data_IF_571680986257
#
_entry.id   IF_571680986257
#
_cell.length_a   1.000
_cell.length_b   1.000
_cell.length_c   1.000
_cell.angle_alpha   90.00
_cell.angle_beta   90.00
_cell.angle_gamma   90.00
#
_symmetry.space_group_name_H-M   'P 1'
#
loop_
_entity.id
_entity.type
_entity.pdbx_description
1 polymer ?
#
# COMPACT_ATOMS: atom_id res chain seq x y z
N UNK A 1 14.41 -16.10 20.17
CA UNK A 1 13.34 -14.72 20.26
C UNK A 1 14.13 -14.55 18.40
N UNK A 2 13.11 -13.90 17.83
CA UNK A 2 13.32 -13.40 16.70
C UNK A 2 14.67 -12.25 16.99
N UNK A 3 15.53 -12.00 15.93
CA UNK A 3 16.34 -10.49 15.84
C UNK A 3 15.17 -9.82 15.03
N UNK A 4 15.48 -8.49 15.61
CA UNK A 4 14.79 -7.41 14.94
C UNK A 4 16.05 -6.85 14.26
N UNK A 5 15.62 -6.20 12.54
CA UNK A 5 16.94 -6.18 11.64
C UNK A 5 16.90 -4.75 11.24
N UNK A 6 17.83 -4.13 11.01
CA UNK A 6 17.70 -2.79 10.59
C UNK A 6 16.64 -2.45 9.01
N UNK A 7 17.06 -1.39 8.27
CA UNK A 7 16.30 -1.47 7.22
C UNK A 7 17.46 -1.89 6.04
N UNK A 8 18.62 -1.32 6.23
CA UNK A 8 19.85 -1.71 5.78
C UNK A 8 20.45 -3.30 5.82
N UNK A 9 20.48 -3.64 6.89
CA UNK A 9 20.44 -5.06 7.28
C UNK A 9 19.58 -5.87 6.29
N UNK A 10 18.44 -6.33 6.18
CA UNK A 10 16.90 -6.62 5.29
C UNK A 10 17.59 -6.31 3.78
N UNK A 11 17.95 -4.59 3.35
CA UNK A 11 18.27 -4.77 2.18
C UNK A 11 19.39 -5.56 1.80
N UNK A 12 20.64 -6.27 2.93
CA UNK A 12 21.35 -6.23 2.60
C UNK A 12 21.45 -7.78 2.34
N UNK A 13 20.50 -8.78 3.26
CA UNK A 13 19.95 -9.82 3.24
C UNK A 13 19.12 -10.10 1.84
N UNK A 14 18.26 -9.38 1.58
CA UNK A 14 17.47 -9.16 0.06
C UNK A 14 18.29 -9.27 -1.27
N UNK A 15 19.53 -8.40 -0.91
CA UNK A 15 20.49 -8.87 -2.34
C UNK A 15 21.04 -9.85 -2.37
N UNK A 16 21.88 -10.26 -1.43
CA UNK A 16 22.48 -11.49 -1.33
C UNK A 16 21.43 -12.49 -1.86
N UNK A 17 20.01 -12.65 -0.80
CA UNK A 17 19.16 -14.14 -1.55
C UNK A 17 18.37 -13.87 -3.47
N UNK A 18 19.08 -12.08 -3.72
CA UNK A 18 19.02 -12.33 -4.65
C UNK A 18 20.18 -12.61 -5.77
N UNK A 19 21.27 -11.94 -5.32
CA UNK A 19 22.65 -12.48 -6.27
C UNK A 19 22.95 -14.45 -6.51
N UNK A 20 22.83 -14.93 -4.91
CA UNK A 20 22.54 -16.05 -5.29
C UNK A 20 21.37 -16.48 -6.01
N UNK A 21 20.55 -16.24 -6.58
CA UNK A 21 19.81 -17.13 -7.40
C UNK A 21 18.74 -17.89 -6.94
N UNK A 22 18.53 -17.81 -5.40
CA UNK A 22 17.67 -18.33 -5.18
C UNK A 22 16.07 -17.52 -4.86
N UNK A 23 16.25 -16.89 -5.16
CA UNK A 23 14.46 -15.71 -5.43
C UNK A 23 15.55 -14.68 -6.87
N UNK A 24 14.02 -14.33 -6.99
CA UNK A 24 14.26 -12.69 -7.45
C UNK A 24 13.20 -12.10 -6.63
N UNK A 25 14.42 -10.11 -7.11
CA UNK A 25 13.36 -9.09 -6.47
C UNK A 25 11.78 -9.25 -6.67
N UNK A 26 11.35 -9.48 -7.98
CA UNK A 26 9.94 -9.69 -8.26
C UNK A 26 9.35 -10.23 -7.38
N UNK A 27 9.78 -11.55 -7.32
CA UNK A 27 9.15 -12.85 -6.15
C UNK A 27 9.21 -12.50 -4.27
N UNK A 28 10.37 -12.03 -4.19
CA UNK A 28 10.44 -11.02 -2.51
C UNK A 28 8.98 -10.22 -3.04
N UNK A 29 8.77 -9.40 -3.72
CA UNK A 29 7.70 -8.36 -3.48
C UNK A 29 6.86 -8.81 -3.81
N UNK A 30 6.32 -9.92 -4.38
CA UNK A 30 5.02 -11.16 -4.45
C UNK A 30 5.34 -11.41 -3.03
N UNK A 31 5.69 -11.87 -2.43
CA UNK A 31 5.80 -12.54 -0.79
C UNK A 31 5.48 -11.29 0.26
N UNK A 32 6.31 -10.57 0.14
CA UNK A 32 5.69 -9.29 1.21
C UNK A 32 4.41 -8.62 0.85
N UNK A 33 3.88 -8.24 -0.06
CA UNK A 33 2.66 -7.88 -0.46
C UNK A 33 1.60 -9.15 -0.32
N UNK A 34 1.70 -10.26 -0.35
CA UNK A 34 1.41 -11.54 0.28
C UNK A 34 0.78 -11.57 1.59
N UNK A 35 1.81 -11.24 2.36
CA UNK A 35 2.29 -11.03 3.52
C UNK A 35 1.54 -9.78 4.46
N UNK A 36 1.53 -8.86 3.67
CA UNK A 36 0.13 -7.67 4.20
C UNK A 36 -0.99 -8.32 4.06
N UNK A 37 -1.03 -7.98 2.74
CA UNK A 37 -2.34 -9.11 2.74
C UNK A 37 -2.79 -10.03 4.01
N UNK A 38 -2.09 -11.15 3.87
CA UNK A 38 -2.34 -12.04 5.39
C UNK A 38 -2.53 -11.47 6.80
N UNK A 39 -2.05 -10.28 6.86
CA UNK A 39 -1.42 -9.38 8.05
C UNK A 39 -2.77 -8.77 8.27
N UNK A 40 -3.08 -8.23 7.12
CA UNK A 40 -4.62 -6.98 7.17
C UNK A 40 -5.54 -7.90 7.92
N UNK A 41 -6.08 -8.90 7.12
CA UNK A 41 -7.26 -10.11 7.04
C UNK A 41 -6.88 -11.03 8.41
N UNK A 42 -6.12 -11.34 8.81
CA UNK A 42 -5.85 -11.67 10.44
C UNK A 42 -5.88 -10.45 11.58
N UNK A 43 -5.50 -9.49 11.26
CA UNK A 43 -5.79 -8.50 12.09
C UNK A 43 -7.31 -7.76 12.29
N UNK A 44 -8.26 -8.05 10.79
CA UNK A 44 -9.29 -7.55 10.63
C UNK A 44 -10.18 -8.86 10.34
N UNK A 45 -10.64 -9.83 10.51
CA UNK A 45 -11.21 -10.90 9.92
C UNK A 45 -12.60 -10.70 9.31
N UNK A 46 -12.99 -9.71 9.61
CA UNK A 46 -14.77 -9.12 9.45
C UNK A 46 -14.29 -8.56 7.93
N UNK A 47 -13.24 -7.85 7.53
CA UNK A 47 -12.92 -7.42 6.40
C UNK A 47 -12.42 -8.66 5.59
N UNK A 48 -12.50 -10.03 6.38
CA UNK A 48 -12.33 -11.31 4.92
C UNK A 48 -13.86 -11.67 4.49
N UNK A 49 -14.97 -11.31 5.35
CA UNK A 49 -16.25 -12.08 5.32
C UNK A 49 -16.96 -11.33 4.18
N UNK A 50 -16.45 -10.03 3.52
CA UNK A 50 -17.50 -9.22 2.51
C UNK A 50 -16.44 -8.18 2.08
N UNK A 51 -16.50 -8.02 0.61
CA UNK A 51 -15.90 -6.85 0.08
C UNK A 51 -16.12 -5.51 0.81
N UNK A 52 -14.71 -5.13 0.74
CA UNK A 52 -14.26 -3.68 1.30
C UNK A 52 -13.61 -2.68 0.14
N UNK A 53 -13.95 -1.88 0.87
CA UNK A 53 -12.97 -0.23 -0.38
C UNK A 53 -11.83 -0.54 -0.02
N UNK A 54 -10.80 -0.06 -0.60
CA UNK A 54 -9.52 -0.01 0.21
C UNK A 54 -8.62 1.41 -1.07
N UNK A 55 -7.76 1.93 -0.18
CA UNK A 55 -7.02 2.58 -0.73
C UNK A 55 -6.00 2.71 -0.59
N UNK A 56 -4.77 1.98 -1.75
CA UNK A 56 -3.50 1.74 -1.17
C UNK A 56 -2.61 2.50 -1.81
N UNK A 57 -1.81 3.33 -1.35
CA UNK A 57 -0.41 4.26 -1.68
C UNK A 57 0.67 3.56 -1.97
N UNK A 58 0.59 4.03 -3.02
CA UNK A 58 2.21 3.29 -4.30
C UNK A 58 3.25 4.54 -4.06
N UNK A 59 4.35 4.27 -3.28
CA UNK A 59 5.63 5.23 -3.37
C UNK A 59 6.02 5.34 -5.05
N UNK A 60 7.27 5.73 -5.14
CA UNK A 60 7.61 5.45 -6.53
C UNK A 60 9.05 4.16 -5.86
N UNK A 61 8.96 3.51 -5.32
CA UNK A 61 10.41 2.51 -4.66
C UNK A 61 9.75 0.99 -4.64
N UNK A 62 10.39 0.41 -4.25
CA UNK A 62 10.00 -1.34 -4.09
C UNK A 62 8.73 -1.53 -3.45
N UNK A 63 8.62 -0.46 -2.00
CA UNK A 63 7.32 -0.55 -1.41
C UNK A 63 5.94 0.03 -2.50
N UNK A 64 6.59 0.42 -3.32
CA UNK A 64 5.09 0.87 -3.97
C UNK A 64 4.82 -0.08 -5.40
N UNK A 65 6.17 -0.85 -5.71
CA UNK A 65 5.56 -2.28 -6.28
C UNK A 65 4.85 -3.34 -5.18
N UNK A 66 5.22 -3.42 -3.72
CA UNK A 66 4.16 -4.45 -2.90
C UNK A 66 2.62 -3.58 -2.94
N UNK A 67 2.97 -2.44 -2.79
CA UNK A 67 1.32 -1.80 -2.70
C UNK A 67 0.31 -2.33 -4.02
N UNK A 68 1.01 -2.10 -5.17
CA UNK A 68 0.37 -3.15 -6.22
C UNK A 68 0.26 -4.32 -6.27
N UNK A 69 0.71 -5.11 -5.70
CA UNK A 69 0.80 -6.82 -5.34
C UNK A 69 -0.42 -6.77 -3.79
N UNK A 70 -0.49 -5.75 -3.27
CA UNK A 70 -1.63 -5.66 -2.34
C UNK A 70 -3.03 -5.47 -2.88
N UNK A 71 -3.22 -4.05 -3.71
CA UNK A 71 -3.86 -3.57 -4.22
C UNK A 71 -4.73 -4.88 -5.27
N UNK A 72 -3.79 -5.77 -6.04
CA UNK A 72 -4.24 -6.85 -7.11
C UNK A 72 -4.81 -7.79 -6.11
N UNK A 73 -4.36 -8.04 -4.88
CA UNK A 73 -4.65 -9.13 -4.26
C UNK A 73 -6.05 -9.21 -3.83
N UNK A 74 -6.37 -7.78 -3.21
CA UNK A 74 -7.79 -7.19 -2.45
C UNK A 74 -8.79 -7.22 -3.79
N UNK A 75 -8.70 -6.54 -4.83
CA UNK A 75 -9.14 -6.68 -5.91
C UNK A 75 -9.92 -8.13 -6.53
N UNK A 76 -8.86 -9.31 -6.43
CA UNK A 76 -8.91 -10.62 -6.47
C UNK A 76 -9.97 -11.40 -5.49
N UNK A 77 -10.65 -10.24 -4.47
CA UNK A 77 -11.36 -10.73 -3.31
C UNK A 77 -12.33 -10.03 -3.75
N UNK A 78 -12.55 -8.88 -4.66
CA UNK A 78 -14.03 -8.32 -4.87
C UNK A 78 -13.81 -7.17 -4.36
N UNK A 79 -13.06 -6.90 -3.75
CA UNK A 79 -12.80 -5.20 -3.23
C UNK A 79 -12.56 -4.43 -4.21
N UNK A 80 -13.56 -2.78 -3.71
CA UNK A 80 -13.18 -1.83 -4.44
C UNK A 80 -12.15 -1.30 -4.32
N UNK A 81 -10.74 -1.11 -5.22
CA UNK A 81 -9.67 -0.53 -4.82
C UNK A 81 -9.15 0.44 -5.67
N UNK A 82 -8.97 1.51 -4.96
CA UNK A 82 -8.06 2.63 -5.94
C UNK A 82 -6.66 2.85 -5.54
N UNK A 83 -5.60 3.38 -6.14
CA UNK A 83 -4.40 3.25 -5.86
C UNK A 83 -4.74 4.62 -6.24
N UNK A 84 -3.64 5.23 -5.45
CA UNK A 84 -2.36 6.52 -5.43
C UNK A 84 -1.00 6.24 -5.32
N UNK A 85 -1.12 7.30 -6.67
CA UNK A 85 0.63 7.06 -6.68
C UNK A 85 1.28 8.40 -6.29
N UNK A 86 2.13 8.18 -5.76
CA UNK A 86 2.71 9.14 -4.69
C UNK A 86 4.66 9.30 -5.30
N UNK A 87 4.68 10.42 -5.47
CA UNK A 87 5.94 10.84 -6.36
C UNK A 87 5.85 10.25 -8.09
N UNK A 88 6.73 10.08 -8.81
CA UNK A 88 7.39 10.34 -9.85
C UNK A 88 7.23 8.52 -10.50
N UNK A 89 6.09 8.07 -11.01
CA UNK A 89 6.13 6.64 -11.68
C UNK A 89 7.55 6.50 -12.08
N UNK A 90 8.09 7.16 -13.51
CA UNK A 90 9.26 6.63 -13.95
C UNK A 90 10.16 6.76 -13.45
N UNK A 91 10.21 6.69 -11.94
CA UNK A 91 11.26 6.52 -11.27
C UNK A 91 11.68 4.88 -10.32
N UNK A 92 10.29 4.46 -10.69
CA UNK A 92 10.21 3.13 -10.22
C UNK A 92 11.66 1.91 -10.64
N UNK A 93 11.66 0.89 -9.43
CA UNK A 93 12.63 -0.02 -10.39
C UNK A 93 11.43 -0.65 -11.08
N UNK A 94 12.00 -1.62 -12.06
CA UNK A 94 11.79 -2.66 -12.84
C UNK A 94 10.71 -3.26 -12.28
N UNK A 95 10.70 -4.37 -11.76
CA UNK A 95 10.30 -5.22 -10.64
C UNK A 95 8.77 -4.48 -10.22
N UNK A 96 8.99 -2.72 -9.29
CA UNK A 96 7.99 -2.55 -9.06
C UNK A 96 6.69 -1.67 -10.27
N UNK A 97 8.01 -1.33 -11.27
CA UNK A 97 6.94 -0.86 -12.55
C UNK A 97 6.25 -2.60 -13.02
N UNK A 98 6.68 -3.23 -12.81
CA UNK A 98 6.38 -4.64 -13.57
C UNK A 98 4.78 -4.75 -12.42
N UNK A 99 4.91 -4.74 -11.56
CA UNK A 99 3.75 -4.78 -10.76
C UNK A 99 2.75 -3.54 -10.56
N UNK A 100 3.33 -2.32 -11.24
CA UNK A 100 2.17 -1.59 -11.23
C UNK A 100 1.23 -2.01 -13.41
N UNK A 101 2.13 -2.45 -14.09
CA UNK A 101 1.38 -2.83 -15.18
C UNK A 101 0.45 -3.51 -14.94
N UNK A 102 0.45 -4.73 -13.78
CA UNK A 102 -0.06 -5.61 -13.91
C UNK A 102 -1.78 -5.24 -12.62
N UNK A 103 -1.47 -4.25 -12.31
CA UNK A 103 -2.46 -3.56 -11.76
C UNK A 103 -3.90 -3.23 -12.46
N UNK A 104 -4.76 -3.17 -13.05
CA UNK A 104 -5.61 -2.98 -13.83
C UNK A 104 -7.45 -2.16 -13.73
N UNK A 105 -6.90 -1.62 -11.90
CA UNK A 105 -7.99 -0.82 -11.70
C UNK A 105 -7.54 0.50 -11.35
N UNK A 106 -8.33 1.65 -10.91
CA UNK A 106 -8.40 2.96 -10.99
C UNK A 106 -7.01 3.36 -10.21
N UNK A 107 -5.91 4.16 -10.89
CA UNK A 107 -5.14 4.52 -10.69
C UNK A 107 -4.98 6.40 -10.62
N UNK A 108 -4.63 6.77 -9.50
CA UNK A 108 -4.26 8.12 -9.92
C UNK A 108 -3.33 8.86 -9.27
N UNK A 109 -2.63 9.84 -9.87
CA UNK A 109 -1.37 10.26 -9.48
C UNK A 109 -1.82 11.59 -8.49
N UNK A 110 -0.56 10.92 -6.89
CA UNK A 110 -1.33 12.14 -5.85
C UNK A 110 -0.20 12.99 -5.70
N UNK A 111 0.05 13.93 -5.99
CA UNK A 111 0.55 15.06 -6.00
C UNK A 111 0.64 15.76 -4.45
N UNK A 112 -0.13 15.79 -4.30
CA UNK A 112 -0.64 15.97 -2.22
C UNK A 112 -1.25 15.40 -1.57
N UNK A 113 -0.96 14.64 -1.16
CA UNK A 113 -1.37 13.79 0.37
C UNK A 113 -0.86 14.34 1.29
N UNK A 114 -1.99 14.67 2.01
CA UNK A 114 -1.72 15.01 3.52
C UNK A 114 -2.68 13.75 4.41
N UNK A 115 -1.83 13.14 5.40
CA UNK A 115 -2.44 12.39 6.39
C UNK A 115 -2.88 13.02 7.01
N UNK A 116 -4.14 13.23 7.48
CA UNK A 116 -4.58 14.10 8.58
C UNK A 116 -4.16 13.39 9.81
N UNK A 117 -3.33 14.39 10.90
CA UNK A 117 -2.58 14.32 11.83
C UNK A 117 -1.57 13.72 12.41
N UNK A 118 -0.60 13.56 11.45
CA UNK A 118 0.99 13.66 11.31
C UNK A 118 1.86 14.99 10.69
N UNK A 119 2.65 15.90 11.75
CA UNK A 119 3.35 16.81 11.21
C UNK A 119 4.05 16.84 10.03
N UNK A 120 4.39 17.31 9.15
CA UNK A 120 5.52 17.08 7.75
C UNK A 120 6.61 16.76 8.55
N UNK A 121 7.10 15.59 8.48
CA UNK A 121 8.34 15.13 8.67
C UNK A 121 9.52 15.69 7.33
N UNK A 122 10.86 16.92 8.09
CA UNK A 122 11.74 17.47 7.39
C UNK A 122 12.37 16.42 6.70
N UNK A 123 12.01 15.48 6.66
CA UNK A 123 13.04 14.62 5.78
C UNK A 123 12.31 13.85 4.73
N UNK A 124 13.19 13.59 3.95
CA UNK A 124 12.70 12.81 2.40
C UNK A 124 12.12 11.13 2.80
N UNK A 125 10.98 10.91 2.42
CA UNK A 125 10.28 9.32 2.53
C UNK A 125 11.43 8.20 2.41
N UNK A 126 12.05 7.96 2.64
CA UNK A 126 13.18 6.60 2.20
C UNK A 126 13.05 5.43 3.20
N UNK A 127 12.50 5.39 4.62
CA UNK A 127 12.67 4.25 4.78
C UNK A 127 11.52 3.89 5.73
N UNK A 128 10.48 2.81 6.37
CA UNK A 128 9.37 2.68 7.35
C UNK A 128 8.32 3.46 7.93
N UNK A 129 7.30 2.75 7.47
CA UNK A 129 6.01 3.10 8.16
C UNK A 129 6.24 3.17 10.34
N UNK A 130 6.43 4.06 10.57
CA UNK A 130 6.43 4.12 11.79
C UNK A 130 4.90 4.08 12.67
N UNK A 131 4.67 3.31 13.58
CA UNK A 131 3.46 3.28 14.13
C UNK A 131 2.96 4.90 14.95
N UNK A 132 1.74 5.30 14.52
CA UNK A 132 0.97 6.34 15.72
C UNK A 132 0.84 5.35 16.93
N UNK A 133 1.29 6.50 18.28
CA UNK A 133 0.99 5.84 19.49
C UNK A 133 -0.41 5.54 19.54
N UNK A 134 -0.91 4.45 20.44
CA UNK A 134 -2.53 4.33 21.10
C UNK A 134 -2.59 5.42 21.70
N UNK A 135 -3.73 5.94 21.40
CA UNK A 135 -5.17 6.05 22.19
C UNK A 135 -5.79 7.29 21.32
N UNK A 136 -7.01 6.48 20.88
CA UNK A 136 -8.28 7.25 20.67
C UNK A 136 -8.78 6.75 19.39
N UNK A 137 -10.34 6.46 19.05
CA UNK A 137 -10.88 5.70 17.77
C UNK A 137 -10.04 6.49 16.28
N UNK A 138 -9.30 5.85 15.80
CA UNK A 138 -8.88 6.11 14.52
C UNK A 138 -9.89 6.34 13.15
N UNK A 139 -10.08 7.50 13.45
CA UNK A 139 -10.39 8.83 12.40
C UNK A 139 -9.49 9.28 11.80
N UNK A 140 -8.81 8.98 11.13
CA UNK A 140 -7.67 9.79 10.85
C UNK A 140 -8.17 10.26 9.29
N UNK A 141 -8.89 11.26 9.34
CA UNK A 141 -9.00 11.84 8.04
C UNK A 141 -8.06 11.80 7.06
N UNK A 142 -7.58 11.06 5.90
CA UNK A 142 -6.80 11.50 5.13
C UNK A 142 -6.96 12.31 3.82
N UNK A 143 -6.52 14.11 4.19
CA UNK A 143 -7.40 14.96 3.32
C UNK A 143 -6.25 14.34 2.24
N UNK A 144 -6.49 13.59 1.20
CA UNK A 144 -5.83 13.48 -0.40
C UNK A 144 -6.42 14.21 -1.24
N UNK A 145 -5.90 15.26 -1.43
CA UNK A 145 -6.44 15.88 -2.62
C UNK A 145 -6.82 15.59 -4.26
N UNK A 146 -6.45 14.23 -4.29
CA UNK A 146 -6.16 12.91 -5.38
C UNK A 146 -8.22 12.77 -5.59
N UNK A 147 -8.62 12.72 -6.73
CA UNK A 147 -9.33 12.19 -6.97
C UNK A 147 -9.86 10.86 -6.67
N UNK A 148 -8.76 10.15 -6.69
CA UNK A 148 -9.14 8.38 -5.90
C UNK A 148 -9.34 8.57 -4.34
N UNK A 149 -9.80 9.77 -3.66
CA UNK A 149 -9.10 10.07 -2.47
C UNK A 149 -11.08 10.49 -1.92
N UNK A 150 -11.75 11.51 -3.04
CA UNK A 150 -13.14 12.16 -3.12
C UNK A 150 -14.04 11.05 -3.11
N UNK A 151 -14.23 9.57 -4.02
CA UNK A 151 -15.27 9.16 -4.46
C UNK A 151 -15.33 8.20 -2.66
N UNK A 152 -16.50 8.64 -2.22
CA UNK A 152 -17.47 8.24 -1.64
C UNK A 152 -18.50 7.75 -2.58
N UNK A 153 -19.17 6.51 -2.60
CA UNK A 153 -19.85 5.86 -3.80
C UNK A 153 -21.02 6.66 -3.59
N UNK A 154 -21.63 6.91 -4.60
CA UNK A 154 -23.08 7.67 -4.70
C UNK A 154 -23.97 6.78 -3.59
N UNK A 155 -24.05 7.46 -2.51
CA UNK A 155 -25.52 6.27 -1.32
C UNK A 155 -26.56 6.27 -2.25
N UNK A 156 -27.34 5.00 -2.34
CA UNK A 156 -28.80 4.90 -3.00
C UNK A 156 -29.22 5.92 -1.54
N UNK A 157 -29.40 6.64 -2.24
CA UNK A 157 -30.68 8.05 -1.54
C UNK A 157 -32.17 7.27 -2.21
N UNK A 158 -32.67 6.93 -0.78
CA UNK A 158 -34.25 6.92 -0.29
C UNK A 158 -34.31 7.64 -0.88
N UNK A 159 -35.84 7.60 -1.35
CA UNK A 159 -37.09 8.09 -1.66
C UNK A 159 -37.87 6.79 -1.74
N UNK A 160 -38.72 6.91 -0.51
CA UNK A 160 -39.72 6.54 -0.81
C UNK A 160 -40.67 7.64 -0.06
N UNK A 161 -41.11 8.20 -0.84
CA UNK A 161 -42.73 8.80 -0.70
C UNK A 161 -43.81 8.43 -1.43
#
# INVERSE_FOLDING_TARGET
MKPVLTAAAMRALEREAIDSGLVTGAELMKRAGKGVVAALLARWPEAARMPQRALVLCGPGNNGGDGFVVARQLRRRGWDVRVALMGDPARAPADAAAMRQRFTGGMTPCRRCRIGGIPPLSRPFSDGWRRPGRDGPATSSMRCSAPACRAGSPGRAGRMT
#
